data_IF_352642228936
#
_entry.id   IF_352642228936
#
_cell.length_a   1.000
_cell.length_b   1.000
_cell.length_c   1.000
_cell.angle_alpha   90.00
_cell.angle_beta   90.00
_cell.angle_gamma   90.00
#
_symmetry.space_group_name_H-M   'P 1'
#
loop_
_entity.id
_entity.type
_entity.pdbx_description
1 polymer ?
#
# COMPACT_ATOMS: atom_id res chain seq x y z
N UNK A 1 1.98 11.38 23.65
CA UNK A 1 3.71 11.57 23.44
C UNK A 1 3.46 13.16 23.50
N UNK A 2 3.55 13.87 22.79
CA UNK A 2 3.38 15.24 22.42
C UNK A 2 2.15 16.33 22.86
N UNK A 3 1.38 15.99 23.82
CA UNK A 3 0.32 16.91 24.29
C UNK A 3 0.37 17.65 24.81
N UNK A 4 -0.32 18.50 24.81
CA UNK A 4 -0.03 20.07 25.19
C UNK A 4 1.21 21.04 24.40
N UNK A 5 1.52 20.77 23.33
CA UNK A 5 2.67 21.04 22.50
C UNK A 5 1.81 21.43 21.25
N UNK A 6 0.50 22.23 20.98
CA UNK A 6 -0.61 22.31 20.15
C UNK A 6 0.31 23.56 19.11
N UNK A 7 1.24 24.23 19.64
CA UNK A 7 2.09 25.43 18.46
C UNK A 7 3.21 25.00 17.95
N UNK A 8 3.44 23.70 18.14
CA UNK A 8 5.01 22.64 18.04
C UNK A 8 5.36 22.77 16.50
N UNK A 9 5.90 23.97 16.00
CA UNK A 9 6.34 24.21 14.43
C UNK A 9 7.27 23.31 14.54
N UNK A 10 8.55 22.89 14.96
CA UNK A 10 9.74 22.43 14.93
C UNK A 10 9.82 21.49 15.77
N UNK A 11 10.17 20.35 15.50
CA UNK A 11 10.52 18.61 15.87
C UNK A 11 11.40 18.17 15.33
N UNK A 12 12.65 17.94 16.23
CA UNK A 12 14.15 17.07 15.81
C UNK A 12 14.23 16.59 16.77
N UNK A 13 14.61 14.75 16.21
CA UNK A 13 14.70 14.06 16.78
C UNK A 13 15.97 13.17 16.27
N UNK A 14 16.95 13.94 16.06
CA UNK A 14 18.73 13.95 15.57
C UNK A 14 19.04 12.68 16.46
N UNK A 15 19.49 11.49 15.20
CA UNK A 15 20.29 10.66 16.42
C UNK A 15 19.49 9.80 17.78
N UNK A 16 18.70 9.70 17.51
CA UNK A 16 18.08 8.64 18.43
C UNK A 16 18.27 7.36 18.01
N UNK A 17 17.26 6.58 18.88
CA UNK A 17 16.78 5.04 18.95
C UNK A 17 16.01 4.91 18.59
N UNK A 18 15.10 5.62 17.75
CA UNK A 18 13.57 5.30 17.05
C UNK A 18 13.19 4.22 16.38
N UNK A 19 12.73 3.03 16.53
CA UNK A 19 12.33 2.41 15.06
C UNK A 19 11.14 2.09 15.05
N UNK A 20 10.19 2.74 15.48
CA UNK A 20 8.48 2.69 15.12
C UNK A 20 8.34 4.30 15.70
N UNK A 21 7.14 5.07 14.59
CA UNK A 21 6.29 6.10 14.69
C UNK A 21 4.66 5.30 15.26
N UNK A 22 4.36 5.42 16.36
CA UNK A 22 3.10 4.45 16.63
C UNK A 22 2.02 5.55 16.41
N UNK A 23 0.42 4.93 16.20
CA UNK A 23 -0.41 5.73 15.87
C UNK A 23 -0.83 6.89 16.51
N UNK A 24 -1.09 7.78 16.27
CA UNK A 24 -1.59 9.19 16.96
C UNK A 24 -0.17 9.76 17.36
N UNK A 25 1.12 9.53 17.47
CA UNK A 25 2.41 10.25 18.37
C UNK A 25 1.98 11.82 18.11
N UNK A 26 1.89 12.22 16.55
CA UNK A 26 1.85 13.56 16.03
C UNK A 26 0.26 14.12 16.38
N UNK A 27 -0.55 13.74 16.80
CA UNK A 27 -2.12 14.07 17.25
C UNK A 27 -2.20 15.36 17.78
N UNK A 28 -1.42 15.64 19.13
CA UNK A 28 -1.44 17.15 19.68
C UNK A 28 -0.54 17.95 18.94
N UNK A 29 0.31 17.85 17.96
CA UNK A 29 0.83 18.88 17.25
C UNK A 29 0.32 19.27 15.73
N UNK A 30 -0.78 19.63 15.40
CA UNK A 30 -1.15 19.89 14.29
C UNK A 30 -0.74 20.94 13.56
N UNK A 31 0.56 21.65 13.77
CA UNK A 31 1.25 22.80 13.44
C UNK A 31 2.40 22.61 13.03
N UNK A 32 2.49 21.44 13.15
CA UNK A 32 4.15 21.30 12.86
C UNK A 32 4.15 21.15 11.40
N UNK A 33 5.65 21.66 10.99
CA UNK A 33 5.80 22.59 9.49
C UNK A 33 7.49 21.68 9.27
N UNK A 34 8.22 21.16 10.51
CA UNK A 34 9.53 20.35 10.52
C UNK A 34 9.13 19.24 11.09
N UNK A 35 9.89 18.46 10.63
CA UNK A 35 9.99 17.35 10.98
C UNK A 35 11.71 16.14 10.73
N UNK A 36 12.12 16.64 11.76
CA UNK A 36 13.45 16.02 11.39
C UNK A 36 13.89 14.66 11.85
N UNK A 37 13.68 13.59 11.90
CA UNK A 37 14.24 12.32 12.16
C UNK A 37 15.65 11.51 11.62
N UNK A 38 16.44 12.31 11.03
CA UNK A 38 17.77 11.40 10.37
C UNK A 38 19.02 10.85 11.48
N UNK A 39 18.94 9.87 11.41
CA UNK A 39 20.21 8.88 11.89
C UNK A 39 19.68 7.93 12.98
N UNK A 40 18.00 7.31 12.46
CA UNK A 40 17.07 6.65 13.35
C UNK A 40 17.29 5.08 12.92
N UNK A 41 16.48 4.43 13.59
CA UNK A 41 16.31 2.84 13.68
C UNK A 41 15.08 2.68 12.67
N UNK A 42 13.88 3.79 11.95
CA UNK A 42 12.80 3.43 11.60
C UNK A 42 12.75 2.37 10.50
N UNK A 43 11.73 1.98 10.51
CA UNK A 43 11.81 0.76 9.45
C UNK A 43 10.81 0.91 8.28
N UNK A 44 9.64 1.02 9.25
CA UNK A 44 8.49 1.37 8.33
C UNK A 44 7.90 2.94 8.03
N UNK A 45 7.54 3.48 6.77
CA UNK A 45 7.24 4.53 6.88
C UNK A 45 5.81 4.77 7.19
N UNK A 46 5.68 5.82 8.26
CA UNK A 46 4.77 6.11 9.08
C UNK A 46 3.40 6.90 8.16
N UNK A 47 3.20 6.73 7.21
CA UNK A 47 2.10 7.05 6.35
C UNK A 47 0.87 7.35 7.02
N UNK A 48 -0.08 6.48 8.15
CA UNK A 48 -1.09 7.50 8.75
C UNK A 48 -0.86 8.55 9.61
N UNK A 49 0.58 8.72 10.27
CA UNK A 49 0.60 9.53 11.06
C UNK A 49 1.10 10.92 10.31
N UNK A 50 1.55 10.72 9.11
CA UNK A 50 2.54 11.94 8.31
C UNK A 50 1.42 12.42 7.79
N UNK A 51 0.12 11.57 6.88
CA UNK A 51 -1.11 12.25 6.05
C UNK A 51 -1.54 13.14 7.05
N UNK A 52 -1.63 12.99 8.19
CA UNK A 52 -2.04 14.29 9.13
C UNK A 52 -1.46 15.95 9.54
N UNK A 53 -0.30 15.58 8.74
CA UNK A 53 0.08 16.58 9.05
C UNK A 53 0.58 17.67 7.75
N UNK A 54 -0.32 18.41 7.57
CA UNK A 54 -1.42 19.10 6.70
C UNK A 54 -0.32 20.31 6.25
N UNK A 55 0.28 20.44 7.07
CA UNK A 55 1.02 21.93 7.34
C UNK A 55 3.17 21.22 7.07
N UNK A 56 3.23 20.06 7.15
CA UNK A 56 4.48 19.97 6.87
C UNK A 56 5.16 20.03 6.06
N UNK A 57 6.32 20.79 5.79
CA UNK A 57 7.05 22.33 4.75
C UNK A 57 8.20 20.70 4.52
N UNK A 58 8.79 20.48 5.77
CA UNK A 58 9.90 19.49 5.69
C UNK A 58 10.20 18.18 6.23
N UNK A 59 10.03 17.14 5.60
CA UNK A 59 10.90 15.84 6.10
C UNK A 59 11.84 15.71 6.05
N UNK A 60 12.58 15.32 7.38
CA UNK A 60 14.04 14.57 6.94
C UNK A 60 13.97 12.78 7.55
N UNK A 61 14.22 11.78 6.78
CA UNK A 61 13.98 10.72 7.33
C UNK A 61 15.48 9.74 7.05
N UNK A 62 16.55 10.82 7.09
CA UNK A 62 17.65 10.18 5.97
C UNK A 62 18.67 9.38 6.95
N UNK A 63 19.43 8.33 6.63
CA UNK A 63 20.51 7.40 7.41
C UNK A 63 18.91 6.69 8.66
N UNK A 64 18.02 6.05 7.59
CA UNK A 64 17.34 4.92 8.95
C UNK A 64 17.20 3.52 7.78
N UNK A 65 16.13 2.74 8.38
CA UNK A 65 15.98 1.39 8.20
C UNK A 65 15.14 1.20 7.22
N UNK A 66 14.86 2.31 6.42
CA UNK A 66 13.00 2.05 5.45
C UNK A 66 13.51 1.11 4.46
N UNK A 67 13.19 -0.02 4.36
CA UNK A 67 13.42 -0.97 2.71
C UNK A 67 12.29 -0.74 2.13
N UNK A 68 11.28 -0.23 2.01
CA UNK A 68 10.23 -0.15 0.95
C UNK A 68 9.12 1.18 1.25
N UNK A 69 8.72 1.41 -0.04
CA UNK A 69 8.02 2.77 -0.20
C UNK A 69 6.43 2.48 -1.20
N UNK A 70 5.39 2.18 -0.11
CA UNK A 70 4.02 1.74 -0.97
C UNK A 70 3.64 2.95 -1.76
N UNK A 71 2.97 2.78 -2.55
CA UNK A 71 2.29 4.36 -3.55
C UNK A 71 1.82 4.67 -2.73
N UNK A 72 1.18 4.90 -1.46
CA UNK A 72 0.42 6.09 -0.80
C UNK A 72 1.64 7.09 -0.31
N UNK A 73 3.09 6.17 -0.06
CA UNK A 73 4.11 7.31 0.37
C UNK A 73 4.58 8.55 -0.56
N UNK A 74 4.09 7.97 -1.96
CA UNK A 74 4.73 8.98 -3.07
C UNK A 74 3.48 10.22 -3.03
N UNK A 75 2.07 10.09 -2.98
CA UNK A 75 1.59 11.11 -2.48
C UNK A 75 1.38 11.71 -1.49
N UNK A 76 2.32 11.18 -0.05
CA UNK A 76 2.66 12.12 0.88
C UNK A 76 3.80 12.88 0.50
N UNK A 77 4.92 12.43 -0.24
CA UNK A 77 6.66 12.70 -0.55
C UNK A 77 6.06 14.11 -1.44
N UNK A 78 5.32 13.75 -2.10
CA UNK A 78 4.92 14.66 -2.95
C UNK A 78 4.32 16.21 -2.74
N UNK A 79 3.68 15.69 -1.83
CA UNK A 79 2.61 17.01 -1.24
C UNK A 79 3.68 17.90 -0.17
N UNK A 80 5.02 17.48 0.32
CA UNK A 80 5.77 17.98 1.37
C UNK A 80 6.98 18.92 0.70
N UNK A 81 7.36 19.94 0.57
CA UNK A 81 8.01 20.72 -0.02
C UNK A 81 9.69 20.54 -0.37
N UNK A 82 10.58 19.94 1.22
CA UNK A 82 11.44 19.56 1.15
C UNK A 82 11.32 17.78 1.87
N UNK A 83 11.61 17.23 0.96
CA UNK A 83 11.92 15.58 1.64
C UNK A 83 13.55 15.39 1.50
N UNK A 84 14.02 14.65 2.56
CA UNK A 84 15.38 14.28 2.85
C UNK A 84 15.21 12.84 3.25
N UNK A 85 15.60 11.61 2.23
CA UNK A 85 15.06 10.48 2.25
C UNK A 85 16.01 9.42 1.96
N UNK A 86 17.16 9.81 1.15
CA UNK A 86 18.63 9.08 1.48
C UNK A 86 19.05 8.33 2.10
N UNK A 87 20.19 7.40 1.82
CA UNK A 87 20.65 6.50 2.68
C UNK A 87 19.79 5.40 3.65
N UNK A 88 18.70 4.58 2.78
CA UNK A 88 17.68 3.87 3.42
C UNK A 88 18.08 2.99 2.88
N UNK A 89 17.73 1.43 3.41
CA UNK A 89 18.29 0.17 2.89
C UNK A 89 17.24 -0.69 2.45
N UNK A 90 16.97 0.25 0.74
CA UNK A 90 16.05 0.48 0.08
C UNK A 90 15.77 -1.22 -1.00
N UNK A 91 15.05 -1.78 -0.87
CA UNK A 91 14.59 -3.22 -1.48
C UNK A 91 13.94 -2.77 -2.65
N UNK A 92 14.26 -2.67 -3.85
CA UNK A 92 13.79 -2.17 -5.20
C UNK A 92 13.31 -3.59 -5.81
N UNK A 93 12.01 -4.39 -5.34
CA UNK A 93 11.23 -5.28 -5.77
C UNK A 93 10.15 -5.28 -5.58
N UNK A 94 9.25 -6.18 -6.32
CA UNK A 94 7.53 -6.29 -6.84
C UNK A 94 6.94 -4.89 -5.70
N UNK A 95 6.76 -4.78 -4.26
CA UNK A 95 6.60 -4.02 -3.40
C UNK A 95 6.63 -2.39 -4.20
N UNK A 96 7.75 -2.17 -4.63
CA UNK A 96 8.17 -0.79 -5.64
C UNK A 96 7.44 0.15 -6.45
N UNK A 97 6.47 -1.37 -7.31
CA UNK A 97 6.09 -1.39 -8.95
C UNK A 97 5.28 0.11 -8.87
N UNK A 98 4.34 0.05 -7.84
CA UNK A 98 3.39 1.36 -7.98
C UNK A 98 3.73 2.44 -7.36
N UNK A 99 4.88 2.95 -6.60
CA UNK A 99 5.38 3.74 -6.23
C UNK A 99 6.59 4.30 -7.54
N UNK A 100 7.16 3.06 -8.09
CA UNK A 100 8.11 3.47 -9.19
C UNK A 100 6.98 3.79 -10.38
N UNK A 101 5.89 3.93 -10.90
CA UNK A 101 4.78 4.23 -11.44
C UNK A 101 4.09 5.21 -11.34
N UNK A 102 4.66 5.94 -10.34
CA UNK A 102 3.96 7.93 -10.14
C UNK A 102 5.24 8.41 -10.09
N UNK A 103 6.32 7.93 -10.02
CA UNK A 103 7.91 8.41 -10.37
C UNK A 103 7.91 9.54 -11.69
N UNK A 104 7.98 10.56 -11.77
CA UNK A 104 8.00 11.66 -13.06
C UNK A 104 9.38 12.09 -12.96
N UNK A 105 10.09 11.54 -12.55
CA UNK A 105 11.50 12.68 -12.41
C UNK A 105 10.80 14.18 -11.51
N UNK A 106 9.96 14.73 -11.46
CA UNK A 106 9.70 16.16 -11.07
C UNK A 106 10.17 16.62 -9.50
N UNK A 107 10.20 15.64 -8.67
CA UNK A 107 10.37 15.52 -7.47
C UNK A 107 12.00 15.79 -6.63
N UNK A 108 12.60 16.24 -5.92
CA UNK A 108 13.85 15.91 -5.68
C UNK A 108 14.45 15.10 -4.75
N UNK A 109 13.04 14.60 -4.33
CA UNK A 109 13.43 13.09 -3.36
C UNK A 109 13.56 12.17 -4.27
N UNK A 110 13.01 12.10 -5.62
CA UNK A 110 13.28 10.67 -5.94
C UNK A 110 14.75 10.45 -6.72
N UNK A 111 15.29 11.01 -6.68
CA UNK A 111 16.83 11.45 -6.84
C UNK A 111 17.85 10.61 -5.62
N UNK A 112 17.46 10.47 -5.01
CA UNK A 112 17.58 10.01 -3.29
C UNK A 112 17.47 8.67 -3.02
N UNK A 113 16.65 8.07 -4.33
CA UNK A 113 16.02 6.65 -3.31
C UNK A 113 17.19 5.59 -4.15
N UNK A 114 17.95 5.40 -4.20
CA UNK A 114 19.16 3.97 -4.45
C UNK A 114 18.89 3.03 -3.87
N UNK A 115 18.74 1.91 -4.55
CA UNK A 115 18.44 0.15 -4.40
C UNK A 115 19.43 -0.10 -3.55
N UNK A 116 19.20 -1.10 -2.58
CA UNK A 116 20.38 -1.67 -1.79
C UNK A 116 20.03 -2.95 -2.09
N UNK A 117 18.78 -3.22 -2.58
CA UNK A 117 18.36 -4.57 -2.46
C UNK A 117 17.34 -4.57 -3.77
N UNK A 118 17.58 -5.66 -4.52
CA UNK A 118 18.49 -7.24 -4.75
C UNK A 118 19.47 -6.90 -5.52
N UNK A 119 20.65 -7.80 -4.94
CA UNK A 119 22.15 -7.10 -5.65
C UNK A 119 22.26 -7.23 -7.04
N UNK A 120 21.07 -7.69 -8.03
CA UNK A 120 21.20 -7.23 -9.39
C UNK A 120 20.82 -5.58 -9.84
N UNK A 121 20.30 -4.93 -8.87
CA UNK A 121 19.71 -3.71 -8.83
C UNK A 121 20.55 -2.80 -7.88
N UNK A 122 21.20 -3.28 -7.28
CA UNK A 122 22.05 -2.43 -6.31
C UNK A 122 23.24 -1.38 -6.85
N UNK A 123 22.93 -0.18 -5.81
CA UNK A 123 23.50 1.04 -6.82
C UNK A 123 22.49 1.94 -7.47
N UNK A 124 21.73 1.39 -8.09
CA UNK A 124 20.56 1.97 -9.12
C UNK A 124 19.84 2.72 -8.06
N UNK A 125 19.35 4.29 -9.37
CA UNK A 125 18.69 5.39 -8.89
C UNK A 125 16.89 3.89 -9.02
N UNK A 126 15.97 4.23 -7.94
CA UNK A 126 14.75 3.62 -8.22
C UNK A 126 14.31 3.96 -9.27
N UNK A 127 14.68 5.36 -9.56
CA UNK A 127 13.89 6.15 -10.66
C UNK A 127 14.28 5.77 -12.03
N UNK A 128 15.67 5.28 -12.46
CA UNK A 128 15.86 4.48 -13.49
C UNK A 128 15.71 3.20 -13.76
N UNK A 129 15.01 2.46 -12.76
CA UNK A 129 15.01 0.98 -12.96
C UNK A 129 13.63 0.37 -13.61
N UNK A 130 13.28 -0.25 -14.51
CA UNK A 130 12.13 -0.12 -15.21
C UNK A 130 10.92 -0.95 -14.46
N UNK A 131 9.75 -0.91 -14.39
CA UNK A 131 9.22 -1.60 -13.43
C UNK A 131 8.86 -2.82 -13.76
N UNK A 132 9.04 -3.80 -14.75
CA UNK A 132 9.28 -5.18 -15.21
C UNK A 132 10.15 -5.86 -14.02
N UNK A 133 11.45 -5.05 -13.83
CA UNK A 133 12.66 -5.70 -12.91
C UNK A 133 12.60 -5.57 -11.99
N UNK A 134 11.27 -5.12 -11.36
CA UNK A 134 11.19 -5.08 -9.59
C UNK A 134 10.45 -6.28 -9.53
N UNK A 135 10.97 -7.30 -8.90
CA UNK A 135 10.03 -8.89 -8.98
C UNK A 135 10.46 -8.96 -7.89
N UNK A 136 9.37 -10.20 -6.97
CA UNK A 136 9.51 -10.57 -5.74
C UNK A 136 9.60 -12.34 -6.40
N UNK A 137 10.52 -13.14 -5.59
CA UNK A 137 10.53 -14.54 -6.01
C UNK A 137 9.59 -14.96 -5.10
N UNK A 138 8.51 -15.49 -5.54
CA UNK A 138 7.78 -16.38 -4.94
C UNK A 138 8.29 -18.28 -4.33
N UNK A 139 8.22 -18.00 -2.78
CA UNK A 139 9.23 -18.94 -2.37
C UNK A 139 8.06 -20.44 -2.75
N UNK A 140 6.64 -20.49 -3.24
CA UNK A 140 6.60 -21.69 -3.63
C UNK A 140 6.71 -21.93 -4.84
N UNK A 141 7.87 -21.51 -5.44
CA UNK A 141 8.50 -22.53 -6.76
C UNK A 141 9.92 -23.50 -6.52
N UNK A 142 10.17 -23.44 -5.37
CA UNK A 142 10.82 -24.47 -4.65
C UNK A 142 10.76 -25.78 -4.47
N UNK A 143 9.70 -26.33 -4.97
CA UNK A 143 8.83 -27.75 -4.53
C UNK A 143 8.01 -28.21 -5.75
N UNK A 144 8.95 -29.02 -6.38
CA UNK A 144 8.11 -30.05 -7.39
C UNK A 144 7.62 -30.76 -6.55
N UNK A 145 5.94 -30.26 -6.93
CA UNK A 145 4.50 -31.51 -6.23
C UNK A 145 4.71 -31.80 -8.30
N UNK A 146 3.89 -33.39 -8.05
CA UNK A 146 4.00 -33.88 -9.30
C UNK A 146 2.07 -33.21 -9.70
N UNK A 147 2.01 -32.60 -10.68
CA UNK A 147 0.49 -32.43 -11.03
C UNK A 147 -0.11 -33.92 -11.62
N UNK A 148 -1.02 -34.50 -10.15
CA UNK A 148 -1.78 -35.70 -10.59
C UNK A 148 -2.87 -35.38 -11.29
N UNK A 149 -2.96 -35.15 -12.27
CA UNK A 149 -4.37 -34.61 -12.95
C UNK A 149 -5.43 -35.82 -12.43
N UNK A 150 -6.43 -35.23 -11.78
CA UNK A 150 -7.95 -36.14 -11.62
C UNK A 150 -8.38 -36.95 -13.01
N UNK A 151 -9.24 -37.97 -13.04
CA UNK A 151 -9.47 -38.98 -14.00
C UNK A 151 -10.78 -38.19 -14.28
N UNK A 152 -11.48 -38.05 -15.80
CA UNK A 152 -12.18 -37.32 -16.43
C UNK A 152 -13.73 -38.54 -15.75
N UNK A 153 -14.74 -37.59 -15.29
CA UNK A 153 -15.61 -38.16 -14.37
C UNK A 153 -16.84 -38.38 -15.96
N UNK A 154 -17.06 -39.26 -16.24
CA UNK A 154 -18.30 -40.12 -16.94
C UNK A 154 -19.05 -39.26 -16.29
N UNK A 155 -20.11 -39.44 -17.63
CA UNK A 155 -21.25 -38.22 -17.08
C UNK A 155 -22.61 -39.76 -17.54
N UNK A 156 -22.88 -40.18 -16.31
CA UNK A 156 -23.86 -41.21 -16.96
C UNK A 156 -25.35 -40.25 -16.71
N UNK A 157 -25.95 -40.73 -18.02
CA UNK A 157 -27.71 -40.64 -17.90
C UNK A 157 -28.48 -41.14 -17.29
N UNK A 158 -29.04 -40.27 -16.59
CA UNK A 158 -30.39 -40.36 -16.02
C UNK A 158 -31.82 -39.87 -16.57
N UNK A 159 -32.66 -41.18 -16.56
CA UNK A 159 -33.93 -40.89 -16.95
C UNK A 159 -35.02 -41.02 -16.36
N UNK A 160 -35.97 -39.56 -16.18
CA UNK A 160 -36.84 -39.33 -15.29
C UNK A 160 -38.18 -40.66 -15.14
N UNK A 161 -38.61 -40.97 -14.38
CA UNK A 161 -39.77 -41.46 -13.39
C UNK A 161 -40.98 -40.52 -13.56
N UNK A 162 -41.99 -40.98 -13.88
CA UNK A 162 -43.34 -39.99 -13.95
C UNK A 162 -44.01 -39.44 -12.75
N UNK A 163 -44.40 -38.23 -12.39
CA UNK A 163 -45.14 -38.52 -10.82
C UNK A 163 -46.24 -37.71 -11.68
N UNK A 164 -47.12 -38.50 -10.65
CA UNK A 164 -48.85 -38.70 -10.91
C UNK A 164 -49.52 -37.21 -10.57
N UNK A 165 -50.69 -37.11 -11.61
CA UNK A 165 -51.65 -36.34 -11.56
C UNK A 165 -52.49 -35.69 -10.48
N UNK A 166 -52.68 -34.78 -10.11
CA UNK A 166 -53.69 -34.27 -8.80
C UNK A 166 -54.09 -32.92 -9.67
N UNK A 167 -55.36 -33.04 -9.35
CA UNK A 167 -56.41 -32.31 -10.32
C UNK A 167 -56.81 -31.25 -8.93
N UNK A 168 -57.50 -30.24 -9.71
CA UNK A 168 -58.44 -28.84 -8.87
C UNK A 168 -58.22 -27.81 -8.23
N UNK A 169 -58.36 -26.64 -8.27
CA UNK A 169 -59.93 -26.44 -8.33
C UNK A 169 -59.05 -24.71 -8.92
N UNK A 170 -60.29 -24.61 -10.00
CA UNK A 170 -60.55 -22.52 -10.16
C UNK A 170 -61.75 -22.29 -9.69
N UNK A 171 -61.12 -21.19 -9.40
CA UNK A 171 -62.22 -19.87 -9.10
C UNK A 171 -61.32 -18.42 -9.55
N UNK A 172 -63.05 -17.86 -9.98
CA UNK A 172 -62.71 -16.92 -10.84
C UNK A 172 -62.88 -15.29 -10.23
N UNK A 173 -62.41 -14.25 -11.24
CA UNK A 173 -62.63 -13.10 -11.41
C UNK A 173 -62.18 -11.66 -10.62
N UNK A 174 -62.06 -10.47 -10.70
CA UNK A 174 -61.94 -9.82 -12.40
C UNK A 174 -61.41 -8.45 -11.66
N UNK A 175 -60.69 -7.56 -13.11
CA UNK A 175 -60.55 -6.79 -13.26
C UNK A 175 -61.33 -5.65 -12.57
N UNK A 176 -60.33 -4.19 -12.24
CA UNK A 176 -60.94 -3.28 -12.43
C UNK A 176 -59.60 -2.38 -11.66
N UNK A 177 -58.95 -1.37 -12.18
CA UNK A 177 -59.15 -0.25 -13.05
C UNK A 177 -59.22 1.49 -11.99
N UNK A 178 -57.96 1.99 -12.42
CA UNK A 178 -58.39 3.69 -12.22
C UNK A 178 -57.51 4.37 -11.75
N UNK A 179 -57.03 5.31 -13.06
CA UNK A 179 -55.98 6.42 -12.69
C UNK A 179 -56.52 7.86 -12.43
N UNK A 180 -55.90 8.84 -11.81
CA UNK A 180 -56.60 10.25 -11.52
C UNK A 180 -56.76 10.65 -10.45
N UNK A 181 -56.39 11.76 -10.26
CA UNK A 181 -56.50 12.83 -11.11
C UNK A 181 -54.62 13.26 -10.76
#
# INVERSE_FOLDING_TARGET
>A
MFTGLGNLGYLSLYSNNISDIQAGTFNSTPQLTWLDLPNNNITTFPFDELSRLQRLYQLDLYNNQLTTLPSIAYDILSSISTVIIGNNPWQCDCRMVDFRLKMTGSYPFENQITCSQPDSLHGLKLKHVSPEDLICEDPTTGLMSPVTSPPPTTVATEIPEPSTVQNSSITSSPVSGVFSP
#
